data_IF_029234637117
#
_entry.id   IF_029234637117
#
_cell.length_a   1.000
_cell.length_b   1.000
_cell.length_c   1.000
_cell.angle_alpha   90.00
_cell.angle_beta   90.00
_cell.angle_gamma   90.00
#
_symmetry.space_group_name_H-M   'P 1'
#
loop_
_entity.id
_entity.type
_entity.pdbx_description
1 polymer ?
#
# COMPACT_ATOMS: atom_id res chain seq x y z
N UNK A 1 18.13 4.08 -8.38
CA UNK A 1 17.71 2.64 -8.50
C UNK A 1 16.25 2.52 -7.53
N UNK A 2 15.13 1.61 -7.95
CA UNK A 2 14.39 1.16 -7.33
C UNK A 2 14.43 0.56 -6.07
N UNK A 3 14.45 1.02 -4.66
CA UNK A 3 14.56 -0.01 -3.56
C UNK A 3 13.61 0.37 -2.19
N UNK A 4 12.91 -0.55 -1.35
CA UNK A 4 12.26 -1.00 -0.42
C UNK A 4 12.99 0.79 0.92
N UNK A 5 12.70 1.62 0.45
CA UNK A 5 12.98 3.04 1.42
C UNK A 5 11.67 3.59 1.34
N UNK A 6 12.17 4.12 2.93
CA UNK A 6 10.90 5.01 3.23
C UNK A 6 10.87 6.30 2.23
N UNK A 7 9.81 6.89 2.22
CA UNK A 7 8.99 7.92 1.13
C UNK A 7 9.35 8.11 -0.22
N UNK A 8 9.82 6.39 -0.89
CA UNK A 8 9.20 6.27 -1.71
C UNK A 8 7.84 5.77 -2.96
N UNK A 9 7.34 6.26 -3.73
CA UNK A 9 6.83 6.71 -4.68
C UNK A 9 6.91 5.80 -6.29
N UNK A 10 6.27 4.83 -6.48
CA UNK A 10 6.63 4.28 -7.68
C UNK A 10 5.67 4.98 -8.41
N UNK A 11 6.24 5.90 -9.78
CA UNK A 11 5.55 6.44 -11.09
C UNK A 11 5.47 6.02 -12.04
N UNK A 12 6.07 4.89 -12.48
CA UNK A 12 6.31 4.05 -13.42
C UNK A 12 7.76 3.55 -13.58
N UNK A 13 7.95 2.96 -15.22
CA UNK A 13 9.79 2.53 -15.50
C UNK A 13 10.46 4.02 -16.46
N UNK A 14 11.61 4.18 -15.88
CA UNK A 14 12.19 4.47 -16.81
C UNK A 14 12.35 4.46 -18.11
N UNK A 15 11.83 5.09 -19.08
CA UNK A 15 12.42 5.13 -20.68
C UNK A 15 13.48 4.97 -21.10
N UNK A 16 14.40 5.33 -20.08
CA UNK A 16 16.17 4.78 -20.58
C UNK A 16 17.02 5.20 -19.41
N UNK A 17 18.27 4.82 -19.71
CA UNK A 17 19.45 4.85 -18.60
C UNK A 17 20.20 6.36 -18.57
N UNK A 18 19.46 7.63 -18.00
CA UNK A 18 20.14 8.75 -17.71
C UNK A 18 21.25 8.46 -16.82
N UNK A 19 22.71 8.93 -16.74
CA UNK A 19 23.44 9.34 -16.05
C UNK A 19 23.46 10.84 -16.08
N UNK A 20 23.59 11.26 -14.44
CA UNK A 20 23.80 12.03 -13.61
C UNK A 20 24.83 12.47 -12.99
N UNK A 21 25.75 11.17 -12.87
CA UNK A 21 26.99 11.58 -11.72
C UNK A 21 27.88 12.69 -11.49
N UNK A 22 28.08 13.51 -12.27
CA UNK A 22 28.63 14.97 -12.22
C UNK A 22 28.17 15.70 -12.09
N UNK A 23 26.50 16.00 -12.15
CA UNK A 23 25.69 16.62 -12.38
C UNK A 23 24.80 16.71 -10.66
N UNK A 24 24.27 18.09 -10.61
CA UNK A 24 23.20 18.20 -9.74
C UNK A 24 22.21 17.72 -9.44
N UNK A 25 20.89 17.68 -8.78
CA UNK A 25 19.87 17.25 -8.52
C UNK A 25 18.96 18.12 -9.03
N UNK A 26 18.54 17.63 -10.33
CA UNK A 26 17.12 18.23 -11.17
C UNK A 26 17.99 18.67 -12.79
N UNK A 27 19.51 18.69 -12.73
CA UNK A 27 20.23 18.82 -13.80
C UNK A 27 19.79 17.51 -15.04
N UNK A 28 19.55 16.68 -14.71
CA UNK A 28 19.23 15.34 -15.92
C UNK A 28 17.30 15.18 -15.85
N UNK A 29 16.75 14.93 -16.99
CA UNK A 29 15.23 14.76 -17.44
C UNK A 29 15.44 13.65 -17.19
N UNK A 30 14.24 12.81 -16.76
CA UNK A 30 13.89 11.18 -17.16
C UNK A 30 12.44 11.24 -17.65
N UNK A 31 12.21 10.41 -18.75
CA UNK A 31 10.88 10.29 -19.10
C UNK A 31 10.75 8.72 -18.19
N UNK A 32 9.54 9.12 -17.82
CA UNK A 32 8.77 7.33 -17.30
C UNK A 32 7.57 6.99 -18.12
N UNK A 33 7.74 5.42 -18.44
CA UNK A 33 6.18 5.26 -18.84
C UNK A 33 5.50 4.30 -17.92
N UNK A 34 4.22 4.90 -17.76
CA UNK A 34 3.23 4.12 -17.18
C UNK A 34 3.25 2.95 -18.43
N UNK A 35 2.33 1.58 -17.71
CA UNK A 35 2.09 0.50 -18.32
C UNK A 35 2.38 -0.68 -18.07
N UNK A 36 2.45 -1.62 -18.66
CA UNK A 36 2.21 -3.35 -18.06
C UNK A 36 3.25 -3.81 -18.55
N UNK A 37 4.78 -3.66 -17.29
CA UNK A 37 5.82 -4.50 -17.59
C UNK A 37 6.30 -5.56 -16.86
N UNK A 38 6.90 -6.32 -17.55
CA UNK A 38 7.82 -7.63 -17.01
C UNK A 38 8.72 -7.56 -15.41
N UNK A 39 8.75 -7.96 -14.45
CA UNK A 39 9.31 -8.18 -13.49
C UNK A 39 9.67 -9.81 -12.96
N UNK A 40 10.65 -9.88 -12.42
CA UNK A 40 11.40 -10.62 -11.34
C UNK A 40 10.95 -10.72 -10.44
N UNK A 41 10.40 -11.84 -9.65
CA UNK A 41 10.11 -12.42 -7.96
C UNK A 41 10.01 -13.64 -7.82
N UNK A 42 9.70 -14.49 -7.32
CA UNK A 42 9.04 -15.28 -6.74
C UNK A 42 8.27 -16.36 -6.18
N UNK A 43 7.86 -17.28 -6.38
CA UNK A 43 6.96 -17.99 -5.87
C UNK A 43 4.77 -17.22 -6.15
N UNK A 44 5.09 -16.82 -7.02
CA UNK A 44 3.70 -16.70 -7.81
C UNK A 44 3.46 -17.64 -8.22
N UNK A 45 1.63 -17.46 -8.54
CA UNK A 45 1.09 -18.35 -9.07
C UNK A 45 -0.06 -17.80 -9.61
N UNK A 46 -1.08 -18.35 -10.70
CA UNK A 46 -1.62 -18.12 -11.35
C UNK A 46 -3.24 -17.69 -10.29
N UNK A 47 -3.28 -17.49 -8.90
CA UNK A 47 -4.21 -16.78 -7.76
C UNK A 47 -3.24 -15.87 -7.36
N UNK A 48 -2.49 -15.37 -7.75
CA UNK A 48 -1.73 -14.02 -7.40
C UNK A 48 -2.05 -12.96 -8.82
N UNK A 49 -2.75 -13.18 -9.68
CA UNK A 49 -3.20 -11.84 -10.51
C UNK A 49 -4.25 -11.12 -10.02
N UNK A 50 -4.31 -9.85 -10.53
CA UNK A 50 -5.07 -8.55 -9.53
C UNK A 50 -4.42 -8.33 -8.07
N UNK A 51 -3.44 -8.82 -7.81
CA UNK A 51 -2.84 -9.06 -6.09
C UNK A 51 -1.91 -7.67 -6.45
N UNK A 52 -1.74 -6.58 -5.56
CA UNK A 52 -0.38 -5.96 -5.01
C UNK A 52 0.85 -6.35 -5.20
N UNK A 53 1.94 -6.02 -5.50
CA UNK A 53 2.68 -6.24 -5.24
C UNK A 53 4.44 -5.07 -4.96
N UNK A 54 5.12 -5.24 -4.37
CA UNK A 54 5.79 -4.29 -3.95
C UNK A 54 7.16 -4.31 -4.44
N UNK A 55 8.28 -3.55 -4.79
CA UNK A 55 9.62 -2.87 -5.11
C UNK A 55 10.63 -3.82 -3.73
N UNK A 56 11.32 -4.59 -4.44
CA UNK A 56 12.39 -4.96 -3.54
C UNK A 56 13.79 -4.45 -4.48
N UNK A 57 14.01 -4.08 -5.70
CA UNK A 57 14.71 -3.70 -6.51
C UNK A 57 14.39 -3.04 -7.99
N UNK A 58 15.52 -2.62 -9.14
CA UNK A 58 14.97 -1.98 -10.08
C UNK A 58 14.13 -2.81 -10.96
N UNK A 59 14.07 -4.58 -10.46
CA UNK A 59 13.93 -5.58 -11.76
C UNK A 59 13.04 -6.40 -10.59
N UNK A 60 13.05 -6.66 -9.44
CA UNK A 60 12.51 -7.79 -9.10
C UNK A 60 11.15 -6.92 -8.22
N UNK A 61 9.79 -7.78 -7.98
CA UNK A 61 8.51 -7.35 -7.15
C UNK A 61 9.11 -8.58 -5.72
N UNK A 62 7.62 -8.46 -5.35
CA UNK A 62 7.39 -9.31 -4.38
C UNK A 62 6.06 -8.80 -3.60
N UNK A 63 5.52 -10.07 -3.25
CA UNK A 63 3.86 -10.42 -2.90
C UNK A 63 3.99 -9.89 -1.92
N UNK A 64 4.73 -9.71 -1.08
CA UNK A 64 4.84 -9.37 0.15
C UNK A 64 6.00 -7.65 0.34
N UNK A 65 5.81 -6.83 0.83
CA UNK A 65 6.42 -5.75 0.72
C UNK A 65 7.39 -6.18 2.11
N UNK A 66 8.59 -5.11 1.93
CA UNK A 66 9.89 -5.18 2.58
C UNK A 66 9.25 -4.31 4.02
N UNK A 67 9.67 -3.54 4.85
CA UNK A 67 10.13 -3.03 5.96
C UNK A 67 8.84 -1.83 5.01
N UNK A 68 9.59 -1.30 4.05
CA UNK A 68 8.56 0.02 4.11
C UNK A 68 7.65 0.07 3.19
N UNK A 69 7.20 -1.50 2.26
CA UNK A 69 5.82 -1.34 1.30
C UNK A 69 6.36 -0.68 0.32
N UNK A 70 7.05 -0.46 -0.50
CA UNK A 70 6.98 0.25 -1.39
C UNK A 70 5.81 -0.64 -2.48
N UNK A 71 4.85 0.44 -3.13
CA UNK A 71 3.79 -0.36 -3.55
C UNK A 71 4.44 0.25 -5.23
N UNK A 72 4.24 -1.37 -6.32
CA UNK A 72 4.86 -0.99 -7.59
C UNK A 72 3.36 -1.12 -8.27
N UNK A 73 2.40 -1.66 -8.06
CA UNK A 73 1.72 -1.95 -9.01
C UNK A 73 0.82 -3.04 -8.90
N UNK A 74 -0.27 -3.70 -9.99
CA UNK A 74 -0.98 -4.73 -9.56
C UNK A 74 -0.37 -5.88 -10.44
N UNK A 75 -0.27 -7.06 -10.53
CA UNK A 75 0.15 -8.22 -11.21
C UNK A 75 -1.13 -8.18 -12.40
N UNK A 76 -1.19 -7.87 -13.51
CA UNK A 76 -1.82 -8.31 -14.41
C UNK A 76 -1.57 -9.61 -15.09
N UNK A 77 -0.53 -10.60 -15.00
CA UNK A 77 -0.67 -11.66 -15.60
C UNK A 77 0.58 -12.51 -15.17
N UNK A 78 0.60 -13.70 -14.43
CA UNK A 78 1.90 -14.59 -13.81
C UNK A 78 2.01 -15.34 -14.97
N UNK A 79 3.68 -14.86 -15.92
CA UNK A 79 3.72 -15.72 -16.43
C UNK A 79 4.76 -17.40 -16.21
N UNK A 80 5.33 -17.02 -15.24
CA UNK A 80 5.93 -18.33 -14.33
C UNK A 80 5.47 -17.75 -12.29
N UNK A 81 7.04 -19.02 -12.29
CA UNK A 81 6.62 -18.77 -10.54
C UNK A 81 7.59 -17.39 -9.84
N UNK A 82 8.68 -17.06 -11.37
CA UNK A 82 9.38 -16.65 -11.10
C UNK A 82 9.67 -14.92 -11.73
N UNK A 83 8.48 -14.92 -12.66
CA UNK A 83 8.39 -13.84 -13.48
C UNK A 83 6.54 -13.57 -13.65
N UNK A 84 6.45 -12.07 -13.16
CA UNK A 84 4.74 -11.73 -13.59
C UNK A 84 4.80 -10.14 -14.33
N UNK A 85 3.57 -9.86 -14.91
CA UNK A 85 3.61 -8.53 -15.60
C UNK A 85 2.56 -7.71 -14.49
N UNK A 86 3.61 -6.77 -14.40
CA UNK A 86 3.11 -5.54 -13.36
C UNK A 86 2.33 -4.28 -14.22
N UNK A 87 1.21 -3.94 -13.83
CA UNK A 87 0.83 -2.95 -14.41
C UNK A 87 1.05 -1.25 -13.67
N UNK A 88 1.87 -0.56 -13.95
CA UNK A 88 2.16 0.49 -13.04
C UNK A 88 1.67 1.79 -13.37
N UNK A 89 1.81 2.46 -12.68
CA UNK A 89 1.28 4.20 -13.22
C UNK A 89 -0.62 4.38 -13.09
N UNK A 90 -0.99 3.56 -12.68
CA UNK A 90 -2.30 3.76 -12.21
C UNK A 90 -2.57 3.58 -10.86
N UNK A 91 -1.48 3.72 -10.30
CA UNK A 91 -1.56 3.65 -8.81
C UNK A 91 -2.44 4.89 -7.85
N UNK A 92 -3.54 3.96 -7.36
CA UNK A 92 -4.24 4.82 -6.42
C UNK A 92 -3.11 4.74 -5.32
N UNK A 93 -2.84 6.34 -5.54
CA UNK A 93 -1.45 6.60 -4.30
C UNK A 93 -2.20 6.28 -3.18
N UNK A 94 -1.20 5.25 -2.43
CA UNK A 94 -1.70 4.73 -0.83
C UNK A 94 -2.09 5.94 -0.04
N UNK A 95 -3.31 5.91 0.26
CA UNK A 95 -3.67 7.52 1.16
C UNK A 95 -2.54 7.55 2.41
N UNK A 96 -2.60 8.35 3.11
CA UNK A 96 -0.83 8.48 3.75
C UNK A 96 -1.55 7.45 5.07
N UNK A 97 -1.16 6.68 5.43
CA UNK A 97 -1.50 5.72 6.75
C UNK A 97 -2.21 6.35 7.50
N UNK A 98 -3.64 6.00 7.62
CA UNK A 98 -4.57 6.41 8.93
C UNK A 98 -3.77 5.99 10.20
N UNK A 99 -4.20 6.46 11.26
CA UNK A 99 -3.92 6.10 12.40
C UNK A 99 -5.01 5.31 12.88
N UNK A 100 -5.25 4.15 13.48
CA UNK A 100 -6.51 3.17 14.47
C UNK A 100 -7.13 4.26 15.04
N UNK A 101 -8.38 4.04 14.62
CA UNK A 101 -8.92 4.92 15.70
C UNK A 101 -9.16 4.38 17.06
N UNK A 102 -8.06 5.10 18.08
CA UNK A 102 -8.07 5.05 19.60
C UNK A 102 -8.88 5.92 20.40
N UNK A 103 -9.93 6.56 20.14
CA UNK A 103 -10.74 6.92 21.02
C UNK A 103 -11.07 5.98 22.06
N UNK A 104 -10.77 6.90 23.47
CA UNK A 104 -11.04 5.87 24.47
C UNK A 104 -12.36 5.47 24.62
N UNK A 105 -12.77 4.82 25.07
CA UNK A 105 -13.96 3.82 25.47
C UNK A 105 -14.84 4.84 26.02
N UNK A 106 -16.37 5.06 25.89
CA UNK A 106 -16.95 5.87 26.35
C UNK A 106 -16.74 6.06 27.85
N UNK A 107 -16.68 7.13 28.90
CA UNK A 107 -16.78 6.92 30.45
C UNK A 107 -18.18 6.24 30.36
N UNK A 108 -18.16 5.34 31.60
CA UNK A 108 -19.60 5.16 32.20
C UNK A 108 -20.11 6.16 33.43
N UNK A 109 -20.70 6.96 32.90
CA UNK A 109 -21.25 8.50 33.43
C UNK A 109 -22.16 7.78 34.53
N UNK A 110 -21.69 8.25 35.72
CA UNK A 110 -21.91 7.88 37.07
C UNK A 110 -23.16 8.78 37.09
N UNK A 111 -24.41 7.67 37.65
CA UNK A 111 -25.27 7.37 38.06
C UNK A 111 -26.63 8.71 37.87
N UNK A 112 -28.12 8.22 37.04
CA UNK A 112 -29.14 8.79 37.39
C UNK A 112 -29.82 9.47 36.21
N UNK A 113 -29.20 9.22 34.89
CA UNK A 113 -29.97 9.20 33.52
C UNK A 113 -29.85 7.64 33.34
N UNK A 114 -30.95 7.22 33.00
CA UNK A 114 -31.01 6.25 31.86
C UNK A 114 -29.81 5.36 31.56
N UNK A 115 -29.37 4.64 32.29
CA UNK A 115 -27.56 4.30 32.37
C UNK A 115 -27.73 3.11 31.04
N UNK A 116 -28.84 2.42 30.63
CA UNK A 116 -29.03 1.57 29.61
C UNK A 116 -28.69 2.27 28.80
N UNK A 117 -29.36 3.63 28.37
CA UNK A 117 -29.20 4.11 27.11
C UNK A 117 -28.02 4.58 26.89
N UNK A 118 -27.08 5.06 27.90
CA UNK A 118 -25.63 5.51 28.16
C UNK A 118 -24.85 4.06 27.80
N UNK A 119 -24.69 3.03 28.45
CA UNK A 119 -24.20 2.11 28.12
C UNK A 119 -24.56 1.35 26.21
N UNK A 120 -25.91 1.38 25.76
CA UNK A 120 -26.54 1.13 24.48
C UNK A 120 -25.43 1.98 23.26
N UNK A 121 -26.12 3.70 23.40
CA UNK A 121 -24.85 4.65 22.90
C UNK A 121 -23.12 4.12 22.84
N UNK A 122 -22.68 3.54 24.05
CA UNK A 122 -21.10 3.40 24.17
C UNK A 122 -20.77 2.07 23.52
N UNK A 123 -22.18 1.05 23.45
CA UNK A 123 -21.78 -0.36 22.83
C UNK A 123 -21.63 -0.17 21.21
N UNK A 124 -22.63 0.73 20.68
CA UNK A 124 -22.92 1.07 19.29
C UNK A 124 -21.86 2.23 18.65
N UNK A 125 -20.94 2.97 19.70
CA UNK A 125 -20.06 3.95 19.16
C UNK A 125 -18.51 2.65 19.51
N UNK A 126 -18.50 1.83 20.02
CA UNK A 126 -17.30 0.78 20.98
C UNK A 126 -17.39 -0.27 19.01
N UNK A 127 -18.75 -0.53 18.54
CA UNK A 127 -18.84 -1.75 17.31
C UNK A 127 -18.40 -0.56 16.17
N UNK A 128 -18.91 0.03 15.94
CA UNK A 128 -18.62 1.49 14.56
C UNK A 128 -17.06 1.94 14.72
N UNK A 129 -16.22 1.44 16.00
CA UNK A 129 -14.81 1.78 16.17
C UNK A 129 -14.00 0.40 15.45
N UNK A 130 -14.23 -1.01 16.32
CA UNK A 130 -14.17 -2.10 15.44
C UNK A 130 -14.17 -2.37 14.15
N UNK A 131 -15.78 -2.09 13.57
CA UNK A 131 -15.64 -2.41 12.35
C UNK A 131 -14.49 -1.07 11.67
N UNK A 132 -14.68 -0.23 11.91
CA UNK A 132 -13.72 1.17 11.03
C UNK A 132 -12.57 0.65 11.17
N UNK A 133 -11.98 0.08 11.97
CA UNK A 133 -10.34 -0.61 12.18
C UNK A 133 -10.20 -2.30 11.22
N UNK A 134 -11.56 -2.69 11.26
CA UNK A 134 -11.27 -3.35 10.33
C UNK A 134 -11.56 -3.07 8.96
N UNK A 135 -12.15 -2.09 8.06
CA UNK A 135 -11.87 -1.53 7.33
C UNK A 135 -10.62 -0.96 6.84
N UNK A 136 -10.07 -0.12 7.81
CA UNK A 136 -8.51 0.01 7.53
C UNK A 136 -7.73 -0.82 7.46
N UNK A 137 -7.71 -1.70 8.28
CA UNK A 137 -7.14 -3.16 8.47
C UNK A 137 -7.03 -4.03 6.49
N UNK A 138 -8.44 -4.33 5.61
CA UNK A 138 -8.91 -4.64 5.05
C UNK A 138 -8.00 -3.59 3.52
N UNK A 139 -8.14 -3.02 4.15
CA UNK A 139 -7.59 -1.65 2.69
C UNK A 139 -6.10 -1.47 2.73
N UNK A 140 -5.29 -1.76 4.33
CA UNK A 140 -3.80 -1.79 4.10
C UNK A 140 -3.52 -2.85 3.83
N UNK A 141 -4.20 -4.65 3.62
CA UNK A 141 -3.88 -5.76 3.40
C UNK A 141 -3.88 -5.41 1.82
N UNK A 142 -5.20 -4.66 0.97
CA UNK A 142 -5.49 -4.69 -0.52
C UNK A 142 -4.20 -3.81 -1.09
N UNK A 143 -3.21 -3.43 -0.20
CA UNK A 143 -2.08 -2.22 -0.34
C UNK A 143 -2.76 -0.76 -1.28
N UNK A 144 -3.73 -0.43 -0.64
CA UNK A 144 -4.81 0.65 -1.03
C UNK A 144 -4.58 1.87 0.13
N UNK A 145 -3.29 1.60 1.38
CA UNK A 145 -3.67 2.29 2.51
C UNK A 145 -1.70 2.14 2.79
N UNK A 146 -1.05 3.66 3.26
CA UNK A 146 0.33 2.83 3.67
C UNK A 146 -0.32 2.32 5.38
N UNK A 147 1.19 1.59 5.56
CA UNK A 147 1.31 0.52 6.48
C UNK A 147 1.83 1.82 7.78
#
# INVERSE_FOLDING_TARGET
PASDKAGLTVYGRAAATIDNTDGAAGDAIIAVREGCFSYQGSGFTAADAGKPVFIVDDETVAKSGGTNKVFAGFIKEVKSSDEVDVQMGNSLRAAGAVAAVTAADAATQGSTYVQADVQAIATLANESKVQLNAVIAALKAAGLMAV
#
